data_IF_679977927388
#
_entry.id   IF_679977927388
#
_cell.length_a   1.000
_cell.length_b   1.000
_cell.length_c   1.000
_cell.angle_alpha   90.00
_cell.angle_beta   90.00
_cell.angle_gamma   90.00
#
_symmetry.space_group_name_H-M   'P 1'
#
loop_
_entity.id
_entity.type
_entity.pdbx_description
1 polymer ?
#
# COMPACT_ATOMS: atom_id res chain seq x y z
N UNK A 1 4.49 -12.09 -13.63
CA UNK A 1 4.14 -10.48 -12.35
C UNK A 1 3.46 -11.54 -11.35
N UNK A 2 3.75 -11.28 -9.97
CA UNK A 2 2.78 -11.42 -8.91
C UNK A 2 1.40 -10.76 -9.31
N UNK A 3 0.45 -11.41 -9.25
CA UNK A 3 -1.18 -10.66 -8.69
C UNK A 3 -0.92 -10.17 -7.67
N UNK A 4 -1.69 -8.19 -8.23
CA UNK A 4 -1.95 -8.03 -7.07
C UNK A 4 -3.03 -7.93 -6.29
N UNK A 5 -3.07 -7.99 -5.02
CA UNK A 5 -4.00 -8.53 -4.04
C UNK A 5 -4.76 -7.14 -3.80
N UNK A 6 -6.47 -7.44 -4.26
CA UNK A 6 -6.83 -6.07 -4.47
C UNK A 6 -7.54 -6.69 -2.90
N UNK A 7 -7.93 -5.68 -2.38
CA UNK A 7 -8.77 -5.67 -0.56
C UNK A 7 -10.44 -5.54 -1.43
N UNK A 8 -11.10 -6.70 -0.13
CA UNK A 8 -12.69 -6.68 -0.50
C UNK A 8 -13.65 -5.39 -0.57
N UNK A 9 -12.89 -4.32 -0.46
CA UNK A 9 -13.73 -3.14 -0.30
C UNK A 9 -13.00 -2.29 -1.50
N UNK A 10 -14.39 -1.36 -2.11
CA UNK A 10 -14.06 -0.85 -3.01
C UNK A 10 -14.10 0.79 -2.36
N UNK A 11 -13.24 1.36 -2.84
CA UNK A 11 -12.49 2.89 -2.16
C UNK A 11 -12.20 3.66 -3.73
N UNK A 12 -12.90 5.00 -3.90
CA UNK A 12 -12.12 5.76 -4.94
C UNK A 12 -10.69 5.93 -4.86
N UNK A 13 -10.34 5.73 -5.96
CA UNK A 13 -8.71 6.05 -5.93
C UNK A 13 -8.08 5.51 -5.42
N UNK A 14 -8.71 3.67 -5.53
CA UNK A 14 -7.78 2.68 -4.92
C UNK A 14 -6.25 2.97 -6.52
N UNK A 15 -5.22 2.05 -5.92
CA UNK A 15 -3.91 2.53 -6.21
C UNK A 15 -3.76 1.04 -6.98
N UNK A 16 -4.16 0.17 -7.62
CA UNK A 16 -4.39 -0.97 -7.91
C UNK A 16 -2.98 -0.86 -9.19
N UNK A 17 -3.43 -0.09 -10.09
CA UNK A 17 -2.59 -0.04 -11.47
C UNK A 17 -1.01 0.31 -10.93
N UNK A 18 -0.79 0.74 -9.84
CA UNK A 18 0.17 1.49 -9.32
C UNK A 18 1.38 0.67 -8.45
N UNK A 19 0.81 -0.56 -8.01
CA UNK A 19 1.13 -1.05 -6.88
C UNK A 19 2.54 -1.67 -7.26
N UNK A 20 2.58 -2.30 -8.82
CA UNK A 20 3.98 -2.88 -9.19
C UNK A 20 5.06 -1.83 -9.45
N UNK A 21 5.00 -0.71 -10.18
CA UNK A 21 5.70 0.67 -10.12
C UNK A 21 6.15 1.00 -8.55
N UNK A 22 5.19 1.52 -7.59
CA UNK A 22 5.12 1.74 -6.08
C UNK A 22 6.67 0.76 -5.89
N UNK A 23 5.84 -0.26 -5.86
CA UNK A 23 6.99 -1.59 -5.59
C UNK A 23 8.30 -1.59 -5.91
N UNK A 24 8.28 -1.38 -7.28
CA UNK A 24 10.22 -0.79 -7.88
C UNK A 24 10.71 0.04 -6.93
N UNK A 25 9.98 0.66 -7.14
CA UNK A 25 10.69 1.88 -6.25
C UNK A 25 11.09 1.88 -5.18
N UNK A 26 10.39 1.52 -4.35
CA UNK A 26 10.37 1.03 -2.49
C UNK A 26 11.40 -0.10 -2.32
N UNK A 27 12.07 -0.57 -3.61
CA UNK A 27 13.00 -1.77 -3.65
C UNK A 27 14.53 -1.10 -3.83
N UNK A 28 14.48 -0.12 -4.43
CA UNK A 28 15.34 0.70 -4.68
C UNK A 28 16.05 1.95 -3.50
N UNK A 29 15.32 2.43 -2.06
CA UNK A 29 15.41 2.63 -1.24
C UNK A 29 15.12 2.19 0.35
N UNK A 30 16.14 2.27 1.25
CA UNK A 30 16.75 1.33 2.47
C UNK A 30 15.68 2.14 3.16
N UNK A 31 14.54 1.41 4.05
CA UNK A 31 13.67 1.93 5.28
C UNK A 31 13.44 1.01 6.00
N UNK A 32 13.36 1.74 7.56
CA UNK A 32 12.64 0.54 8.84
C UNK A 32 11.42 0.39 8.66
N UNK A 33 10.59 1.12 8.17
CA UNK A 33 9.11 1.46 8.82
C UNK A 33 8.43 2.03 7.64
N UNK A 34 7.63 1.49 6.63
CA UNK A 34 6.46 2.36 5.86
C UNK A 34 5.63 3.10 6.82
N UNK A 35 5.12 4.43 6.52
CA UNK A 35 4.17 5.62 6.91
C UNK A 35 3.40 5.48 5.64
N UNK A 36 1.95 5.36 5.74
CA UNK A 36 1.44 5.46 5.07
C UNK A 36 -0.08 6.37 5.98
N UNK A 37 -0.42 7.68 5.72
CA UNK A 37 -1.15 8.65 6.56
C UNK A 37 -2.17 8.58 5.49
N UNK A 38 -2.66 7.95 4.69
CA UNK A 38 -3.68 7.62 3.66
C UNK A 38 -4.08 6.77 2.65
N UNK A 39 -3.84 5.41 4.03
CA UNK A 39 -4.40 4.19 3.64
C UNK A 39 -5.23 4.06 2.55
N UNK A 40 -6.28 4.34 2.70
CA UNK A 40 -7.61 3.87 2.12
C UNK A 40 -7.99 2.56 2.27
N UNK A 41 -8.20 1.62 1.21
CA UNK A 41 -8.21 0.10 1.27
C UNK A 41 -6.61 -0.45 1.35
N UNK A 42 -5.83 0.35 2.01
CA UNK A 42 -4.71 -0.37 2.04
C UNK A 42 -4.14 -1.38 1.37
N UNK A 43 -4.19 -1.08 -0.19
CA UNK A 43 -3.91 -2.08 -1.14
C UNK A 43 -2.29 -1.89 -2.08
N UNK A 44 -1.56 -0.85 -1.21
CA UNK A 44 -0.12 -0.65 -1.68
C UNK A 44 0.80 -1.26 -0.80
N UNK A 45 0.70 -1.24 0.75
CA UNK A 45 1.31 -1.47 1.71
C UNK A 45 0.57 -3.28 1.57
N UNK A 46 0.04 -3.42 1.76
CA UNK A 46 -0.42 -5.28 2.14
C UNK A 46 -0.12 -6.11 0.26
N UNK A 47 0.22 -5.09 -0.27
CA UNK A 47 1.40 -5.99 -1.52
C UNK A 47 2.58 -5.58 -1.66
N UNK A 48 3.17 -4.29 -0.65
CA UNK A 48 4.80 -4.30 -0.65
C UNK A 48 4.95 -4.94 0.27
N UNK A 49 4.02 -5.42 1.28
CA UNK A 49 4.56 -5.95 2.62
C UNK A 49 6.07 -5.45 2.77
N UNK A 50 5.74 -4.27 3.68
CA UNK A 50 6.80 -4.05 4.74
C UNK A 50 7.50 -4.55 5.89
N UNK A 51 8.44 -4.70 6.65
CA UNK A 51 8.39 -5.55 7.83
C UNK A 51 7.89 -4.70 8.92
N UNK A 52 7.51 -3.13 8.81
CA UNK A 52 7.10 -2.51 9.71
C UNK A 52 6.49 -1.87 9.02
N UNK A 53 5.35 -1.37 9.54
CA UNK A 53 4.35 -0.27 8.83
C UNK A 53 3.38 0.67 9.92
N UNK A 54 3.21 1.68 9.89
CA UNK A 54 2.29 2.88 10.55
C UNK A 54 1.07 3.22 9.43
N UNK A 55 0.06 2.20 9.41
CA UNK A 55 -0.99 2.72 8.60
C UNK A 55 -1.95 3.73 9.02
N UNK A 56 -2.19 4.72 8.30
CA UNK A 56 -3.44 5.67 9.00
C UNK A 56 -4.54 5.78 7.75
N UNK A 57 -5.80 6.47 8.27
CA UNK A 57 -6.73 7.36 7.68
C UNK A 57 -7.32 7.53 8.63
N UNK A 58 -8.04 9.03 7.72
CA UNK A 58 -9.19 9.67 8.77
C UNK A 58 -10.44 9.12 8.66
N UNK A 59 -10.94 8.38 7.88
CA UNK A 59 -12.14 7.67 8.05
C UNK A 59 -12.42 7.05 9.57
N UNK A 60 -13.45 7.58 10.07
CA UNK A 60 -13.61 6.74 11.26
C UNK A 60 -14.17 5.56 11.33
N UNK A 61 -14.86 4.90 10.49
CA UNK A 61 -15.75 3.85 9.58
C UNK A 61 -14.80 2.65 9.21
#
# INVERSE_FOLDING_TARGET
>A
MMKTLIPPIKSQGIKTKLVDWIKGISKKVAFERWVEPFMGTGVVAFNIQPKRALLCDSNPH
#
